data_IF_396809717808
#
_entry.id   IF_396809717808
#
_cell.length_a   1.000
_cell.length_b   1.000
_cell.length_c   1.000
_cell.angle_alpha   90.00
_cell.angle_beta   90.00
_cell.angle_gamma   90.00
#
_symmetry.space_group_name_H-M   'P 1'
#
loop_
_entity.id
_entity.type
_entity.pdbx_description
1 polymer ?
#
# COMPACT_ATOMS: atom_id res chain seq x y z
N UNK A 1 41.60 14.85 25.66
CA UNK A 1 40.94 14.85 24.64
C UNK A 1 40.73 13.68 23.89
N UNK A 2 41.96 12.93 23.81
CA UNK A 2 41.91 11.88 23.25
C UNK A 2 41.01 10.94 23.59
N UNK A 3 40.77 10.52 25.07
CA UNK A 3 40.27 9.35 25.47
C UNK A 3 38.29 9.12 25.32
N UNK A 4 37.94 11.04 25.22
CA UNK A 4 36.60 10.90 25.09
C UNK A 4 35.82 10.30 23.49
N UNK A 5 36.69 10.40 22.41
CA UNK A 5 36.42 10.21 21.52
C UNK A 5 36.36 8.20 21.21
N UNK A 6 37.41 7.77 21.81
CA UNK A 6 37.38 6.55 21.61
C UNK A 6 35.96 5.86 22.30
N UNK A 7 35.76 6.58 23.80
CA UNK A 7 34.27 5.91 24.22
C UNK A 7 33.06 6.31 22.98
N UNK A 8 33.23 7.64 22.74
CA UNK A 8 31.84 7.65 21.44
C UNK A 8 31.96 7.02 20.85
N UNK A 9 32.86 6.84 20.11
CA UNK A 9 33.15 5.62 19.05
C UNK A 9 32.60 4.47 19.26
N UNK A 10 32.80 3.92 20.22
CA UNK A 10 32.14 2.46 20.85
C UNK A 10 31.04 2.36 21.18
N UNK A 11 30.54 3.47 22.09
CA UNK A 11 28.98 3.66 21.88
C UNK A 11 27.81 3.67 20.87
N UNK A 12 28.52 4.35 19.76
CA UNK A 12 27.86 4.57 18.83
C UNK A 12 27.70 2.70 17.99
N UNK A 13 28.96 2.21 17.92
CA UNK A 13 28.65 0.73 17.14
C UNK A 13 28.13 0.01 18.03
N UNK A 14 27.64 0.31 19.47
CA UNK A 14 26.73 -0.66 20.13
C UNK A 14 25.08 -0.43 19.88
N UNK A 15 24.66 0.81 19.36
CA UNK A 15 23.71 1.08 18.96
C UNK A 15 23.06 0.38 17.20
N UNK A 16 24.99 -0.03 16.92
CA UNK A 16 24.29 -0.78 15.67
C UNK A 16 23.83 -2.59 15.68
N UNK A 17 23.95 -3.21 16.78
CA UNK A 17 23.59 -4.15 17.13
C UNK A 17 22.15 -4.32 17.07
N UNK A 18 21.52 -3.56 15.92
CA UNK A 18 19.98 -4.21 15.41
C UNK A 18 19.74 -5.67 15.80
N UNK A 19 19.80 -6.32 16.89
CA UNK A 19 19.24 -7.64 16.86
C UNK A 19 18.69 -8.42 15.81
N UNK A 20 18.98 -9.02 15.05
CA UNK A 20 18.08 -9.57 13.72
C UNK A 20 16.92 -10.05 14.10
N UNK A 21 15.94 -8.98 13.64
CA UNK A 21 14.35 -9.91 13.60
C UNK A 21 14.62 -10.75 12.00
N UNK A 22 14.41 -11.92 12.34
CA UNK A 22 14.15 -12.47 11.13
C UNK A 22 13.30 -11.99 10.63
N UNK A 23 13.64 -11.48 9.25
CA UNK A 23 12.78 -10.78 8.11
C UNK A 23 11.89 -12.33 7.43
N UNK A 24 11.25 -11.98 7.37
CA UNK A 24 9.96 -13.40 6.79
C UNK A 24 8.85 -12.90 5.71
N UNK A 25 9.42 -13.58 4.63
CA UNK A 25 8.57 -13.44 3.25
C UNK A 25 7.65 -14.24 3.72
N UNK A 26 6.30 -13.92 3.71
CA UNK A 26 5.38 -14.60 3.56
C UNK A 26 4.36 -14.03 2.71
N UNK A 27 3.42 -15.35 2.29
CA UNK A 27 2.26 -14.99 1.35
C UNK A 27 1.18 -15.20 2.17
N UNK A 28 -0.05 -14.21 1.73
CA UNK A 28 -1.20 -14.34 2.55
C UNK A 28 -2.37 -14.10 1.70
N UNK A 29 -3.72 -14.44 1.70
CA UNK A 29 -4.53 -14.06 1.26
C UNK A 29 -5.82 -12.59 1.79
N UNK A 30 -5.17 -12.73 2.99
CA UNK A 30 -5.72 -11.13 3.83
C UNK A 30 -5.01 -10.88 4.54
N UNK A 31 -4.84 -9.52 4.83
CA UNK A 31 -4.12 -8.84 5.88
C UNK A 31 -4.73 -7.99 6.95
N UNK A 32 -6.13 -7.98 6.73
CA UNK A 32 -6.98 -6.77 7.81
C UNK A 32 -6.75 -5.33 7.44
N UNK A 33 -6.14 -5.20 6.16
CA UNK A 33 -5.93 -3.51 5.99
C UNK A 33 -6.84 -2.88 5.46
N UNK A 34 -7.23 -2.14 5.44
CA UNK A 34 -8.78 -1.15 4.79
C UNK A 34 -7.99 0.52 4.53
N UNK A 35 -7.49 0.80 3.26
CA UNK A 35 -6.86 1.48 2.81
C UNK A 35 -8.47 2.89 2.07
N UNK A 36 -8.38 3.83 2.21
CA UNK A 36 -9.21 5.00 1.58
C UNK A 36 -8.34 6.21 0.80
N UNK A 37 -8.36 6.37 -0.44
CA UNK A 37 -7.59 6.81 -1.30
C UNK A 37 -7.90 7.42 -2.13
N UNK A 38 -7.52 7.98 -3.38
CA UNK A 38 -7.73 8.84 -4.55
C UNK A 38 -6.79 8.16 -5.77
N UNK A 39 -7.56 8.21 -7.10
CA UNK A 39 -7.08 7.55 -8.07
C UNK A 39 -7.97 8.38 -9.36
N UNK A 40 -7.32 8.81 -10.05
CA UNK A 40 -8.04 9.16 -11.56
C UNK A 40 -9.08 10.00 -11.40
N UNK A 41 -9.20 11.50 -10.74
CA UNK A 41 -10.75 12.02 -10.03
C UNK A 41 -11.54 11.39 -9.72
N UNK A 42 -11.48 9.88 -9.31
CA UNK A 42 -12.11 9.36 -7.84
C UNK A 42 -11.73 9.22 -6.70
N UNK A 43 -12.67 8.83 -6.10
CA UNK A 43 -11.98 8.43 -4.21
C UNK A 43 -12.10 6.12 -4.58
N UNK A 44 -11.58 5.81 -4.07
CA UNK A 44 -11.00 4.40 -3.38
C UNK A 44 -11.23 3.65 -2.31
N UNK A 45 -11.82 2.85 -2.01
CA UNK A 45 -11.66 2.39 -0.86
C UNK A 45 -10.97 0.58 -0.78
N UNK A 46 -9.98 0.25 -0.32
CA UNK A 46 -8.96 -0.63 -0.75
C UNK A 46 -8.98 -1.90 0.16
N UNK A 47 -8.80 -3.28 0.30
CA UNK A 47 -8.43 -3.89 0.95
C UNK A 47 -7.26 -4.77 0.63
N UNK A 48 -6.61 -5.25 1.61
CA UNK A 48 -5.46 -6.12 1.47
C UNK A 48 -5.73 -7.59 0.61
N UNK A 49 -5.76 -7.69 -0.51
CA UNK A 49 -6.12 -9.26 -1.03
C UNK A 49 -4.69 -10.10 -1.02
N UNK A 50 -5.27 -11.19 -1.94
CA UNK A 50 -3.78 -11.95 -2.11
C UNK A 50 -2.37 -11.06 -2.30
N UNK A 51 -1.61 -11.34 -1.61
CA UNK A 51 -0.21 -10.43 -1.61
C UNK A 51 1.23 -11.81 -1.08
N UNK A 52 2.29 -10.83 -1.40
CA UNK A 52 3.29 -11.40 -0.76
C UNK A 52 3.86 -10.40 -0.09
N UNK A 53 4.33 -10.42 1.07
CA UNK A 53 4.93 -9.34 2.36
C UNK A 53 6.40 -9.83 2.62
N UNK A 54 6.93 -8.61 3.38
CA UNK A 54 8.00 -8.75 4.21
C UNK A 54 8.18 -8.09 4.91
N UNK A 55 8.65 -8.52 6.24
CA UNK A 55 8.22 -8.34 7.59
C UNK A 55 9.41 -8.04 8.47
N UNK A 56 9.79 -6.58 8.79
CA UNK A 56 10.72 -6.52 9.24
C UNK A 56 10.31 -5.27 10.87
N UNK A 57 10.29 -6.03 12.28
CA UNK A 57 9.77 -4.98 12.91
C UNK A 57 8.68 -4.75 12.88
N UNK A 58 8.60 -3.03 12.56
CA UNK A 58 7.72 -2.63 12.92
C UNK A 58 7.02 -2.24 11.63
N UNK A 59 7.77 -2.61 10.22
CA UNK A 59 7.91 -2.27 9.42
C UNK A 59 7.41 -3.56 8.65
N UNK A 60 6.34 -3.38 7.41
CA UNK A 60 5.81 -4.94 6.46
C UNK A 60 5.61 -4.20 5.24
N UNK A 61 6.37 -4.50 4.22
CA UNK A 61 5.95 -4.04 2.66
C UNK A 61 5.66 -5.21 2.12
N UNK A 62 3.69 -4.90 1.68
CA UNK A 62 3.17 -5.49 0.73
C UNK A 62 3.05 -5.60 -0.64
N UNK A 63 3.24 -6.41 -1.89
CA UNK A 63 3.09 -5.90 -2.82
C UNK A 63 1.92 -7.40 -3.36
N UNK A 64 0.56 -7.21 -3.77
CA UNK A 64 -0.57 -7.46 -4.11
C UNK A 64 -1.79 -7.03 -4.72
N UNK A 65 -2.58 -7.92 -4.81
CA UNK A 65 -3.59 -7.38 -5.35
C UNK A 65 -4.97 -6.90 -4.66
N UNK A 66 -5.70 -5.94 -4.49
CA UNK A 66 -6.38 -4.94 -3.86
C UNK A 66 -7.91 -4.45 -4.55
N UNK A 67 -8.36 -6.33 -4.21
CA UNK A 67 -9.88 -5.87 -3.60
C UNK A 67 -10.37 -4.47 -3.58
N UNK A 68 -11.12 -4.20 -4.29
CA UNK A 68 -11.25 -2.06 -4.20
C UNK A 68 -12.87 -1.78 -4.23
N UNK A 69 -13.20 -0.92 -3.54
CA UNK A 69 -14.58 -0.21 -4.40
C UNK A 69 -14.02 1.36 -4.72
N UNK A 70 -13.79 1.44 -6.16
CA UNK A 70 -14.21 2.69 -6.84
C UNK A 70 -15.69 3.67 -6.85
N UNK A 71 -14.83 4.83 -6.48
CA UNK A 71 -16.17 5.68 -6.07
C UNK A 71 -16.03 6.73 -6.87
N UNK A 72 -16.90 6.83 -8.14
CA UNK A 72 -16.36 7.94 -9.12
C UNK A 72 -17.62 7.62 -9.83
N UNK A 73 -18.12 9.14 -10.64
CA UNK A 73 -19.47 9.55 -11.12
C UNK A 73 -19.07 8.72 -12.91
N UNK A 74 -19.77 8.54 -13.16
CA UNK A 74 -19.85 7.89 -14.80
C UNK A 74 -20.29 9.56 -15.25
N UNK A 75 -18.96 10.00 -16.13
CA UNK A 75 -20.14 11.23 -17.08
C UNK A 75 -19.63 11.18 -18.36
N UNK A 76 -20.62 9.76 -18.96
CA UNK A 76 -20.83 8.69 -20.06
C UNK A 76 -22.31 9.85 -20.50
N UNK A 77 -22.23 9.81 -21.59
CA UNK A 77 -23.47 10.62 -22.34
C UNK A 77 -24.81 9.77 -22.33
N UNK A 78 -24.16 8.60 -22.64
CA UNK A 78 -25.50 7.55 -22.79
C UNK A 78 -25.70 6.20 -21.36
N UNK A 79 -25.61 5.67 -20.95
CA UNK A 79 -25.96 4.41 -20.28
C UNK A 79 -24.95 4.78 -19.30
N UNK A 80 -25.27 5.11 -18.10
CA UNK A 80 -23.87 5.19 -16.90
C UNK A 80 -23.89 4.41 -15.96
N UNK A 81 -22.43 3.48 -15.61
CA UNK A 81 -22.04 3.02 -14.12
C UNK A 81 -22.62 3.52 -13.08
N UNK A 82 -23.02 2.55 -12.00
CA UNK A 82 -23.21 3.31 -10.68
C UNK A 82 -21.77 3.91 -9.96
N UNK A 83 -22.22 5.20 -9.07
CA UNK A 83 -21.37 6.02 -8.69
C UNK A 83 -20.28 5.11 -8.10
N UNK A 84 -20.46 3.84 -7.12
CA UNK A 84 -19.68 2.89 -6.93
C UNK A 84 -19.61 1.64 -7.30
N UNK A 85 -18.33 0.96 -7.87
CA UNK A 85 -18.38 -0.18 -9.00
C UNK A 85 -17.17 -0.83 -7.93
N UNK A 86 -17.36 -2.19 -8.02
CA UNK A 86 -16.26 -3.09 -7.37
C UNK A 86 -14.85 -3.07 -8.69
N UNK A 87 -13.54 -3.33 -8.10
CA UNK A 87 -12.70 -3.04 -8.93
C UNK A 87 -11.67 -3.83 -8.33
N UNK A 88 -10.68 -4.35 -9.40
CA UNK A 88 -9.03 -4.82 -8.67
C UNK A 88 -8.28 -4.12 -9.69
N UNK A 89 -7.57 -3.25 -8.11
CA UNK A 89 -6.08 -2.85 -8.00
C UNK A 89 -4.96 -4.29 -8.03
N UNK A 90 -3.81 -3.30 -8.13
CA UNK A 90 -2.75 -4.14 -7.47
C UNK A 90 -1.57 -2.91 -7.19
N UNK A 91 -1.15 -3.41 -6.01
CA UNK A 91 -0.09 -2.21 -5.78
C UNK A 91 0.61 -2.78 -4.28
N UNK A 92 1.95 -1.59 -3.95
CA UNK A 92 2.69 -1.57 -2.84
C UNK A 92 1.77 -0.81 -1.59
N UNK A 93 1.82 -1.67 -0.48
CA UNK A 93 1.14 -1.19 0.89
C UNK A 93 2.14 -1.22 1.13
N UNK A 94 2.90 -0.40 2.09
CA UNK A 94 3.58 -0.26 3.49
C UNK A 94 2.68 0.43 4.45
N UNK A 95 3.40 -0.31 5.76
CA UNK A 95 2.69 -0.25 6.84
C UNK A 95 3.59 -0.65 7.52
N UNK A 96 3.44 0.95 8.76
CA UNK A 96 4.57 1.14 9.68
C UNK A 96 3.38 0.95 11.23
N UNK A 97 3.72 0.11 12.03
CA UNK A 97 3.11 -0.19 13.31
C UNK A 97 1.19 -0.37 12.74
N UNK A 98 0.78 0.33 12.80
CA UNK A 98 -0.77 -0.14 12.06
C UNK A 98 -1.36 1.16 11.26
N UNK A 99 -0.66 2.22 10.89
CA UNK A 99 -0.86 2.66 9.26
C UNK A 99 -0.33 2.20 8.44
N UNK A 100 -1.49 2.52 7.37
CA UNK A 100 -1.06 1.69 6.11
C UNK A 100 -0.67 2.82 5.06
N UNK A 101 0.54 2.74 4.13
CA UNK A 101 0.39 4.16 3.01
C UNK A 101 0.09 2.94 1.65
N UNK A 102 -0.51 3.41 0.79
CA UNK A 102 -0.85 2.86 -0.53
C UNK A 102 -0.86 2.97 -1.78
N UNK A 103 0.41 2.70 -2.64
CA UNK A 103 0.27 3.20 -3.90
C UNK A 103 -0.54 2.08 -4.74
N UNK A 104 -1.61 2.13 -5.11
CA UNK A 104 -2.07 1.71 -5.59
C UNK A 104 -2.41 1.79 -7.12
N UNK A 105 -2.55 0.84 -8.18
CA UNK A 105 -2.36 1.20 -9.78
C UNK A 105 -3.59 0.24 -10.49
N UNK A 106 -4.42 0.86 -11.40
CA UNK A 106 -6.08 0.07 -11.52
C UNK A 106 -5.59 -0.03 -13.04
N UNK A 107 -6.37 -0.83 -14.04
CA UNK A 107 -6.75 -0.94 -15.34
C UNK A 107 -7.81 -0.11 -15.12
N UNK A 108 -7.78 1.16 -15.98
CA UNK A 108 -9.30 1.44 -16.71
C UNK A 108 -9.21 1.00 -18.17
N UNK A 109 -10.58 0.53 -18.09
CA UNK A 109 -10.99 -0.25 -19.55
C UNK A 109 -11.40 0.99 -20.74
N UNK A 110 -10.86 0.46 -21.87
CA UNK A 110 -11.09 1.26 -22.72
C UNK A 110 -12.63 1.81 -22.98
N UNK A 111 -13.11 3.02 -23.73
CA UNK A 111 -13.78 3.56 -24.05
C UNK A 111 -14.19 3.88 -24.97
N UNK A 112 -15.39 3.98 -25.44
CA UNK A 112 -15.86 4.59 -27.49
C UNK A 112 -14.79 5.82 -27.31
N UNK A 113 -14.25 6.68 -26.34
CA UNK A 113 -13.67 7.96 -27.04
C UNK A 113 -12.11 7.87 -26.18
N UNK A 114 -11.75 7.15 -25.68
CA UNK A 114 -10.71 7.02 -24.75
C UNK A 114 -10.09 5.71 -24.66
N UNK A 115 -8.67 5.71 -24.97
CA UNK A 115 -8.06 4.09 -24.56
C UNK A 115 -8.15 3.85 -23.24
N UNK A 116 -7.82 2.53 -22.89
CA UNK A 116 -7.43 2.18 -21.72
C UNK A 116 -6.25 2.42 -21.46
N UNK A 117 -6.01 2.36 -20.13
CA UNK A 117 -4.64 2.96 -19.06
C UNK A 117 -4.35 2.24 -17.74
N UNK A 118 -3.16 2.18 -17.35
CA UNK A 118 -3.42 2.21 -16.16
C UNK A 118 -3.25 3.47 -15.36
N UNK A 119 -4.10 3.47 -14.32
CA UNK A 119 -4.04 4.86 -12.90
C UNK A 119 -3.51 4.33 -12.01
N UNK A 120 -2.47 5.07 -11.53
CA UNK A 120 -1.66 4.94 -10.08
C UNK A 120 -2.15 6.16 -9.05
N UNK A 121 -2.54 5.94 -7.95
CA UNK A 121 -3.08 6.65 -7.14
C UNK A 121 -2.00 6.23 -5.13
N UNK A 122 -2.86 6.99 -4.63
CA UNK A 122 -2.39 7.63 -3.25
C UNK A 122 -3.81 7.18 -2.34
N UNK A 123 -3.38 5.94 -0.99
CA UNK A 123 -4.31 6.01 -0.05
C UNK A 123 -3.77 6.36 0.91
N UNK A 124 -4.69 5.88 2.29
CA UNK A 124 -3.93 6.15 3.62
C UNK A 124 -4.87 5.56 4.58
N UNK A 125 -4.30 4.04 5.28
CA UNK A 125 -5.63 3.30 6.04
C UNK A 125 -4.72 2.56 7.26
N UNK A 126 -5.31 1.70 7.47
CA UNK A 126 -5.16 1.42 8.97
C UNK A 126 -5.10 -0.34 8.70
N UNK A 127 -4.38 -0.96 9.86
CA UNK A 127 -4.44 -2.67 9.87
C UNK A 127 -4.96 -2.91 11.44
N UNK A 128 -5.87 -3.41 11.06
CA UNK A 128 -6.45 -3.92 12.21
C UNK A 128 -6.00 -5.06 13.00
N UNK A 129 -4.93 -6.04 12.26
CA UNK A 129 -4.43 -7.16 12.77
C UNK A 129 -2.69 -6.61 13.30
#
# INVERSE_FOLDING_TARGET
MKKFLYTGGMLISSLCFSQGADSKIKASFFDGIAVAGYVDHGAFINFTGPNISFKNKDLKLILGMLPSLRIKEDKSSGTRNSAITPNLGAGLTIVFKKWAVQFPVYYNSKTLIQNGAWKAGIGLGYAFR
#
